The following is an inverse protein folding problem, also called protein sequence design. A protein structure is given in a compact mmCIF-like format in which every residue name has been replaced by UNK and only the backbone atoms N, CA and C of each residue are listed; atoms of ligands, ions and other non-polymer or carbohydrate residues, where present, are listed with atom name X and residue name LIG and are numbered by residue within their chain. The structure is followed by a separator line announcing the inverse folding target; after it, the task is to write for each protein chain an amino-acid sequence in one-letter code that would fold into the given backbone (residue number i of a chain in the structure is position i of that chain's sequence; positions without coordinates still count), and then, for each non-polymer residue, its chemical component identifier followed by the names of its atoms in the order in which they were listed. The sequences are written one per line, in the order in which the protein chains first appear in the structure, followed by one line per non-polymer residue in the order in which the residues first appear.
data_IF_445685029958
#
_entry.id   IF_445685029958
#
_cell.length_a   1.000
_cell.length_b   1.000
_cell.length_c   1.000
_cell.angle_alpha   90.00
_cell.angle_beta   90.00
_cell.angle_gamma   90.00
#
_symmetry.space_group_name_H-M   'P 1'
#
loop_
_entity.id
_entity.type
_entity.pdbx_description
1 polymer ?
#
# COMPACT_ATOMS: atom_id res chain seq x y z
N UNK A 1 -10.06 17.24 -10.32
CA UNK A 1 -11.20 15.87 -10.23
C UNK A 1 -12.59 16.38 -9.47
N UNK A 2 -12.56 17.19 -8.54
CA UNK A 2 -13.67 17.31 -7.51
C UNK A 2 -14.76 17.74 -8.04
N UNK A 3 -14.93 19.08 -9.29
CA UNK A 3 -15.65 19.59 -9.78
C UNK A 3 -16.51 18.55 -10.86
N UNK A 4 -16.33 17.51 -11.31
CA UNK A 4 -16.55 16.58 -12.44
C UNK A 4 -17.01 15.27 -11.68
N UNK A 5 -16.83 15.25 -10.53
CA UNK A 5 -17.22 13.77 -9.70
C UNK A 5 -18.29 14.61 -8.52
N UNK A 6 -18.88 15.84 -8.55
CA UNK A 6 -19.86 16.30 -7.63
C UNK A 6 -20.92 15.87 -8.09
N UNK A 7 -21.63 15.26 -6.73
CA UNK A 7 -22.93 15.09 -6.42
C UNK A 7 -23.61 15.30 -4.79
N UNK A 8 -25.00 15.76 -5.19
CA UNK A 8 -25.42 15.84 -3.68
C UNK A 8 -26.74 15.11 -3.35
N UNK A 9 -26.93 14.57 -1.86
CA UNK A 9 -27.48 13.57 -1.47
C UNK A 9 -28.92 14.35 -1.36
N UNK A 10 -29.64 13.36 -1.08
CA UNK A 10 -31.25 13.73 -0.79
C UNK A 10 -30.97 14.94 0.77
N UNK A 11 -30.10 15.05 1.71
CA UNK A 11 -29.93 15.97 3.16
C UNK A 11 -29.10 17.11 2.73
N UNK A 12 -28.88 17.41 0.88
CA UNK A 12 -28.34 18.33 0.90
C UNK A 12 -26.58 18.52 0.81
N UNK A 13 -26.05 17.29 1.22
CA UNK A 13 -24.67 17.22 1.28
C UNK A 13 -24.15 16.52 0.05
N UNK A 14 -22.64 17.42 0.01
CA UNK A 14 -21.94 17.23 -1.68
C UNK A 14 -21.05 15.97 -1.07
N UNK A 15 -20.55 15.39 -2.40
CA UNK A 15 -20.13 13.97 -2.38
C UNK A 15 -19.48 14.28 -3.69
N UNK A 16 -17.98 13.55 -3.50
CA UNK A 16 -16.78 13.59 -4.40
C UNK A 16 -16.39 12.61 -4.82
N UNK A 17 -17.26 11.12 -4.92
CA UNK A 17 -16.85 9.84 -4.77
C UNK A 17 -16.17 9.12 -6.15
N UNK A 18 -14.96 8.68 -6.19
CA UNK A 18 -13.85 8.29 -7.13
C UNK A 18 -13.68 9.79 -7.90
N UNK A 19 -13.36 10.83 -7.02
CA UNK A 19 -12.50 12.13 -7.95
C UNK A 19 -11.04 12.13 -7.99
N UNK A 20 -10.32 11.31 -7.23
CA UNK A 20 -9.00 10.61 -7.43
C UNK A 20 -8.38 10.59 -8.48
N UNK A 21 -9.54 9.32 -8.89
CA UNK A 21 -8.99 8.80 -10.05
C UNK A 21 -9.46 10.01 -11.65
N UNK A 22 -10.28 10.22 -11.69
CA UNK A 22 -10.89 11.50 -12.52
C UNK A 22 -9.69 12.76 -12.06
N UNK A 23 -9.12 13.05 -11.36
CA UNK A 23 -7.88 13.77 -11.12
C UNK A 23 -6.74 13.39 -11.79
N UNK A 24 -6.36 11.95 -11.30
CA UNK A 24 -5.16 11.05 -12.37
C UNK A 24 -5.25 11.18 -13.29
N UNK A 25 -6.34 11.09 -13.83
CA UNK A 25 -6.66 11.00 -15.47
C UNK A 25 -6.05 12.28 -16.23
N UNK A 26 -6.49 13.35 -15.07
CA UNK A 26 -6.47 14.72 -15.68
C UNK A 26 -4.71 14.97 -15.63
N UNK A 27 -4.27 14.52 -14.42
CA UNK A 27 -3.34 14.94 -14.31
C UNK A 27 -2.10 14.80 -15.45
N UNK A 28 -2.22 13.31 -15.76
CA UNK A 28 -1.50 12.86 -16.28
C UNK A 28 -1.62 13.82 -17.66
N UNK A 29 -2.56 13.94 -18.35
CA UNK A 29 -2.66 14.76 -19.88
C UNK A 29 -2.14 15.97 -19.32
N UNK A 30 -1.97 16.46 -18.31
CA UNK A 30 -1.73 17.83 -17.91
C UNK A 30 0.28 17.64 -17.93
N UNK A 31 0.55 16.88 -17.42
CA UNK A 31 2.13 16.58 -17.14
C UNK A 31 2.56 16.07 -18.71
N UNK A 32 2.40 14.95 -19.75
CA UNK A 32 2.60 14.62 -20.53
C UNK A 32 2.37 16.28 -21.45
N UNK A 33 1.26 17.50 -21.80
CA UNK A 33 1.53 18.37 -22.38
C UNK A 33 2.61 19.55 -21.88
N UNK A 34 3.06 19.28 -20.85
CA UNK A 34 4.07 19.74 -20.08
C UNK A 34 5.43 19.43 -19.85
N UNK A 35 5.61 17.91 -20.41
CA UNK A 35 6.87 17.40 -20.97
C UNK A 35 7.46 16.98 -19.74
N UNK A 36 6.83 16.84 -18.52
CA UNK A 36 7.44 16.24 -17.42
C UNK A 36 8.24 14.77 -17.88
N UNK A 37 9.22 14.08 -16.96
CA UNK A 37 9.63 12.94 -17.57
C UNK A 37 8.85 12.14 -17.01
N UNK A 38 8.93 10.86 -17.96
CA UNK A 38 8.27 9.61 -17.16
C UNK A 38 8.42 9.20 -15.68
N UNK A 39 9.36 9.15 -14.85
CA UNK A 39 9.52 8.82 -13.84
C UNK A 39 8.48 9.53 -12.97
N UNK A 40 8.71 11.09 -12.76
CA UNK A 40 8.56 12.24 -12.17
C UNK A 40 6.47 12.05 -12.75
N UNK A 41 6.07 11.95 -13.77
CA UNK A 41 5.06 11.62 -14.25
C UNK A 41 4.00 10.55 -13.58
N UNK A 42 4.15 9.26 -13.67
CA UNK A 42 4.04 8.46 -12.89
C UNK A 42 4.05 8.41 -11.37
N UNK A 43 4.74 9.17 -10.97
CA UNK A 43 4.94 9.26 -8.99
C UNK A 43 3.72 9.98 -8.90
N UNK A 44 3.44 11.17 -9.77
CA UNK A 44 2.62 12.12 -9.05
C UNK A 44 1.39 11.61 -9.60
N UNK A 45 0.95 10.97 -10.39
CA UNK A 45 -0.32 10.27 -10.91
C UNK A 45 -0.27 9.43 -9.70
N UNK A 46 0.41 8.14 -8.89
CA UNK A 46 0.41 7.09 -8.23
C UNK A 46 -0.15 8.23 -6.77
N UNK A 47 0.54 9.24 -6.51
CA UNK A 47 -0.06 10.08 -5.13
C UNK A 47 -1.27 10.73 -5.75
N UNK A 48 -2.20 11.03 -6.53
CA UNK A 48 -3.12 11.84 -6.83
C UNK A 48 -3.99 10.53 -6.44
N UNK A 49 -3.80 9.60 -7.54
CA UNK A 49 -4.11 7.74 -7.14
C UNK A 49 -4.91 7.86 -5.99
N UNK A 50 -3.88 7.64 -5.67
CA UNK A 50 -3.69 6.98 -3.66
C UNK A 50 -4.03 8.09 -2.64
N UNK A 51 -4.69 9.35 -3.13
CA UNK A 51 -4.56 10.70 -1.75
C UNK A 51 -5.59 10.65 -1.19
N UNK A 52 -6.66 9.94 -1.64
CA UNK A 52 -8.42 9.36 -0.82
C UNK A 52 -8.32 8.39 -0.30
N UNK A 53 -7.29 7.31 -0.58
CA UNK A 53 -6.94 6.00 0.70
C UNK A 53 -7.14 6.03 0.96
N UNK A 54 -7.63 5.92 2.31
CA UNK A 54 -7.63 5.73 3.63
C UNK A 54 -7.29 4.28 4.79
N UNK A 55 -5.73 4.61 4.69
CA UNK A 55 -5.17 3.78 5.42
C UNK A 55 -5.30 3.60 6.91
N UNK A 56 -5.68 2.62 7.77
CA UNK A 56 -6.37 2.65 9.13
C UNK A 56 -4.98 3.01 9.36
N UNK A 57 -4.99 3.50 10.98
CA UNK A 57 -3.69 3.92 11.80
C UNK A 57 -3.33 2.44 12.70
N UNK A 58 -2.90 1.55 12.10
CA UNK A 58 -2.50 0.38 12.57
C UNK A 58 -1.00 -0.15 11.99
N UNK A 59 0.13 -0.91 12.57
CA UNK A 59 0.97 -0.79 12.61
C UNK A 59 1.64 -1.85 11.21
N UNK A 60 0.01 -2.86 10.76
CA UNK A 60 -0.18 -3.71 10.39
C UNK A 60 -0.64 -2.76 8.60
N UNK A 61 -1.68 -2.11 8.73
CA UNK A 61 -1.57 -1.39 7.69
C UNK A 61 -1.11 -0.76 6.95
N UNK A 62 0.03 -0.02 8.03
CA UNK A 62 1.20 0.77 7.37
C UNK A 62 2.20 -0.04 6.69
N UNK A 63 2.46 -1.08 7.70
CA UNK A 63 3.15 -2.42 6.60
C UNK A 63 2.97 -2.27 5.25
N UNK A 64 1.78 -2.68 5.51
CA UNK A 64 1.11 -2.96 3.89
C UNK A 64 0.74 -2.00 2.95
N UNK A 65 1.09 -0.73 3.10
CA UNK A 65 1.02 0.12 2.26
C UNK A 65 2.69 0.48 2.05
N UNK A 66 3.46 0.51 2.94
CA UNK A 66 4.44 0.26 3.07
C UNK A 66 5.18 -1.13 2.08
N UNK A 67 4.86 -1.67 1.66
CA UNK A 67 5.30 -3.11 1.04
C UNK A 67 4.63 -3.07 -0.70
N UNK A 68 3.90 -1.76 -1.01
CA UNK A 68 3.64 -1.29 -2.13
C UNK A 68 4.18 -0.11 -2.25
N UNK A 69 4.62 0.85 -1.35
CA UNK A 69 5.38 1.90 -1.85
C UNK A 69 6.32 1.65 -0.75
N UNK A 70 7.14 2.88 -1.98
CA UNK A 70 8.63 2.99 -0.71
C UNK A 70 8.63 4.25 0.39
N UNK A 71 9.06 4.45 1.73
CA UNK A 71 8.87 5.08 2.43
C UNK A 71 8.47 6.87 2.34
N UNK A 72 9.31 6.84 0.71
CA UNK A 72 9.49 8.40 0.75
C UNK A 72 7.96 8.88 -0.19
N UNK A 73 7.30 7.78 -0.72
CA UNK A 73 6.20 7.62 -1.25
C UNK A 73 5.39 8.04 -0.03
N UNK A 74 5.28 7.30 0.76
CA UNK A 74 4.10 7.13 2.17
C UNK A 74 4.28 8.74 2.79
N UNK A 75 5.56 8.72 2.90
CA UNK A 75 5.49 10.40 3.80
C UNK A 75 4.62 11.53 2.75
N UNK A 76 5.16 11.81 1.40
CA UNK A 76 4.82 12.90 0.35
C UNK A 76 3.24 12.55 0.35
N UNK A 77 2.52 10.87 0.23
CA UNK A 77 1.15 10.52 0.28
C UNK A 77 0.88 11.20 1.81
N UNK A 78 0.85 11.27 2.76
CA UNK A 78 0.75 11.43 3.55
C UNK A 78 0.67 13.32 3.77
N UNK A 79 1.53 14.13 3.29
CA UNK A 79 1.76 15.53 2.91
C UNK A 79 0.31 15.68 2.32
N UNK A 80 0.08 15.16 1.21
CA UNK A 80 -1.07 15.34 0.20
C UNK A 80 -2.21 15.13 0.69
N UNK A 81 -2.27 14.28 1.80
CA UNK A 81 -3.85 13.98 2.61
C UNK A 81 -3.81 15.42 3.50
N UNK A 82 -2.73 15.83 4.30
CA UNK A 82 -2.90 17.03 5.38
C UNK A 82 -2.97 17.98 4.74
N UNK A 83 -2.81 18.57 3.38
CA UNK A 83 -3.25 19.85 2.57
C UNK A 83 -4.12 19.29 2.06
N UNK A 84 -5.43 17.93 1.47
CA UNK A 84 -6.49 17.88 1.27
C UNK A 84 -7.37 17.79 2.32
N UNK A 85 -6.94 17.82 3.68
CA UNK A 85 -7.66 17.66 4.86
C UNK A 85 -7.61 19.55 5.54
N UNK A 86 -6.81 20.22 4.98
CA UNK A 86 -6.80 21.77 5.28
C UNK A 86 -7.40 22.41 4.42
N UNK A 87 -7.83 22.02 2.95
CA UNK A 87 -8.63 22.48 2.10
C UNK A 87 -10.07 21.97 2.31
N UNK A 88 -10.61 20.99 3.14
CA UNK A 88 -11.94 20.69 3.50
C UNK A 88 -12.51 21.56 4.38
N UNK A 89 -13.69 21.32 5.14
CA UNK A 89 -14.49 21.98 6.36
C UNK A 89 -13.79 21.60 7.50
N UNK A 90 -13.68 22.39 8.39
CA UNK A 90 -13.13 22.37 10.22
C UNK A 90 -13.67 20.87 10.59
N UNK A 91 -14.62 20.01 10.12
CA UNK A 91 -15.37 18.77 10.84
C UNK A 91 -14.34 17.82 10.61
N UNK A 92 -14.31 17.77 12.14
CA UNK A 92 -13.01 16.65 12.59
C UNK A 92 -11.62 16.93 12.31
N UNK A 93 -11.18 18.11 12.10
CA UNK A 93 -9.74 18.45 11.00
C UNK A 93 -8.56 18.31 12.33
N UNK A 94 -8.70 17.75 13.28
CA UNK A 94 -8.05 18.00 14.17
C UNK A 94 -7.89 16.03 14.70
N UNK A 95 -8.89 15.56 14.82
CA UNK A 95 -8.86 14.05 14.66
C UNK A 95 -8.27 13.64 13.42
N UNK A 96 -8.51 13.91 12.23
CA UNK A 96 -7.75 13.79 10.60
C UNK A 96 -6.53 13.87 10.68
N UNK A 97 -5.95 14.87 11.18
CA UNK A 97 -4.41 15.48 11.09
C UNK A 97 -3.86 14.53 12.18
N UNK A 98 -4.72 14.25 13.51
CA UNK A 98 -3.76 13.34 14.48
C UNK A 98 -3.26 11.60 13.70
N UNK A 99 -4.45 11.77 13.12
CA UNK A 99 -4.64 9.94 12.63
C UNK A 99 -3.27 9.85 11.58
N UNK A 100 -2.96 10.65 10.82
CA UNK A 100 -1.90 11.01 9.56
C UNK A 100 -0.68 11.39 10.35
N UNK A 101 -0.76 12.05 11.73
CA UNK A 101 0.71 11.89 11.97
C UNK A 101 0.66 10.46 12.99
N UNK A 102 -0.23 9.87 13.64
CA UNK A 102 0.21 8.24 14.12
C UNK A 102 0.25 7.66 12.89
N UNK A 103 0.16 7.66 11.34
CA UNK A 103 0.66 6.88 10.42
C UNK A 103 1.69 7.53 10.16
N UNK A 104 2.46 8.38 10.59
CA UNK A 104 3.83 9.05 10.03
C UNK A 104 4.32 8.44 11.03
N UNK A 105 4.32 8.52 12.20
CA UNK A 105 5.17 7.88 13.50
C UNK A 105 4.87 6.55 13.72
N UNK A 106 3.99 5.55 13.14
CA UNK A 106 4.39 3.91 12.45
C UNK A 106 4.99 3.49 11.74
N UNK A 107 4.83 4.69 10.27
CA UNK A 107 5.74 4.47 9.10
C UNK A 107 7.61 4.81 9.67
N UNK A 108 8.10 5.65 10.27
CA UNK A 108 9.54 5.89 11.06
C UNK A 108 10.01 5.02 11.86
N UNK A 109 8.63 4.19 12.86
CA UNK A 109 9.27 3.16 13.45
C UNK A 109 9.63 2.01 12.86
N UNK A 110 8.67 1.57 11.99
CA UNK A 110 8.62 0.25 10.86
C UNK A 110 10.00 0.84 10.09
N UNK A 111 10.46 1.53 9.60
CA UNK A 111 11.62 2.14 9.09
C UNK A 111 12.74 2.04 9.87
N UNK A 112 12.89 2.22 10.76
CA UNK A 112 13.54 2.27 12.20
C UNK A 112 13.95 1.12 12.42
N UNK A 113 12.95 0.35 12.82
CA UNK A 113 13.42 -0.97 13.00
C UNK A 113 13.57 -2.36 12.04
N UNK A 114 13.92 -1.31 10.90
CA UNK A 114 14.00 -2.70 9.62
C UNK A 114 13.26 -4.01 9.37
N UNK A 115 12.10 -3.73 9.48
CA UNK A 115 10.67 -4.25 9.61
C UNK A 115 10.64 -4.75 8.23
N UNK A 116 10.50 -6.39 8.23
CA UNK A 116 10.13 -7.19 7.13
C UNK A 116 8.82 -7.12 6.18
N UNK A 117 9.39 -5.58 5.13
CA UNK A 117 7.95 -5.21 4.39
C UNK A 117 7.62 -6.19 2.94
N UNK A 118 9.17 -6.40 2.53
CA UNK A 118 9.52 -7.05 1.19
C UNK A 118 10.02 -8.80 0.96
N UNK A 119 9.66 -9.05 0.04
CA UNK A 119 10.28 -10.70 -0.04
C UNK A 119 11.79 -10.82 0.05
N UNK A 120 12.89 -9.49 -0.51
CA UNK A 120 13.93 -9.66 0.19
C UNK A 120 14.61 -9.49 1.89
N UNK A 121 13.73 -9.13 2.85
CA UNK A 121 13.51 -8.97 4.10
C UNK A 121 13.73 -10.15 5.26
N UNK A 122 12.65 -11.06 3.72
CA UNK A 122 12.36 -12.30 4.54
C UNK A 122 13.79 -13.39 5.12
N UNK A 123 13.68 -14.43 6.28
CA UNK A 123 14.94 -14.93 6.20
C UNK A 123 14.21 -16.42 5.54
N UNK A 124 14.40 -16.07 4.70
CA UNK A 124 13.96 -17.65 3.53
C UNK A 124 14.03 -16.97 2.03
N UNK A 125 14.73 -17.97 1.44
CA UNK A 125 14.32 -17.53 -0.29
C UNK A 125 13.99 -18.07 -0.88
N UNK A 126 14.49 -18.18 -2.48
CA UNK A 126 13.29 -19.06 -3.11
C UNK A 126 14.33 -20.07 -3.33
N UNK A 127 15.33 -20.41 -3.03
CA UNK A 127 16.39 -22.05 -2.92
C UNK A 127 15.93 -22.83 -1.87
N UNK A 128 15.37 -22.12 -0.83
CA UNK A 128 15.25 -22.88 0.95
C UNK A 128 13.33 -23.56 0.24
N UNK A 129 12.80 -22.60 -0.51
CA UNK A 129 11.61 -23.60 -1.26
C UNK A 129 11.78 -24.16 -2.38
N UNK A 130 12.68 -24.21 -2.83
CA UNK A 130 13.15 -25.59 -4.35
C UNK A 130 13.63 -27.10 -3.36
N UNK A 131 14.40 -26.40 -2.18
CA UNK A 131 14.74 -27.38 -1.03
C UNK A 131 13.61 -28.27 -0.36
N UNK A 132 12.71 -27.36 -0.36
CA UNK A 132 11.07 -28.06 -0.18
C UNK A 132 10.28 -28.87 -0.98
N UNK A 133 10.67 -28.58 -1.80
CA UNK A 133 10.38 -29.12 -3.24
C UNK A 133 9.04 -28.33 -3.77
N UNK A 134 9.11 -27.02 -3.72
CA UNK A 134 8.36 -25.77 -4.43
C UNK A 134 9.33 -25.53 -5.91
N UNK A 135 8.62 -25.80 -7.29
CA UNK A 135 9.10 -25.26 -8.07
C UNK A 135 8.47 -23.99 -8.86
N UNK A 136 9.10 -23.78 -10.26
CA UNK A 136 8.16 -22.24 -11.01
C UNK A 136 7.60 -21.49 -10.12
N UNK A 137 5.77 -21.37 -10.37
CA UNK A 137 5.37 -19.85 -9.59
C UNK A 137 5.18 -20.29 -8.30
N UNK A 138 5.20 -21.15 -7.88
CA UNK A 138 5.22 -21.91 -6.66
C UNK A 138 5.49 -21.60 -5.93
N UNK A 139 7.04 -21.07 -6.47
CA UNK A 139 8.02 -20.18 -5.36
C UNK A 139 7.81 -18.89 -5.01
N UNK A 140 7.68 -18.03 -6.18
CA UNK A 140 6.77 -16.42 -5.92
C UNK A 140 5.66 -16.76 -4.58
N UNK A 141 4.63 -17.40 -5.02
CA UNK A 141 3.58 -17.81 -4.36
C UNK A 141 4.21 -17.72 -2.99
N UNK A 142 4.67 -19.01 -2.57
CA UNK A 142 5.22 -19.38 -1.07
C UNK A 142 5.95 -18.29 -1.08
N UNK A 143 6.97 -17.59 -1.28
CA UNK A 143 7.58 -16.18 -0.62
C UNK A 143 6.07 -15.32 -0.43
N UNK A 144 5.34 -14.57 -0.90
CA UNK A 144 4.49 -14.06 -0.97
C UNK A 144 3.43 -14.27 0.00
N UNK A 145 3.28 -15.60 0.48
CA UNK A 145 2.71 -16.37 1.51
C UNK A 145 2.83 -16.29 2.72
N UNK A 146 4.78 -16.11 2.65
CA UNK A 146 5.47 -16.21 3.96
C UNK A 146 5.59 -14.44 4.27
N UNK A 147 5.89 -13.61 3.14
CA UNK A 147 5.95 -12.52 3.27
C UNK A 147 4.47 -11.42 3.97
N UNK A 148 3.27 -11.83 3.72
CA UNK A 148 1.77 -11.80 4.35
C UNK A 148 1.52 -12.42 5.41
N UNK A 149 2.32 -13.15 6.11
CA UNK A 149 2.38 -14.26 6.94
C UNK A 149 2.67 -12.95 8.19
N UNK A 150 4.21 -12.75 7.64
CA UNK A 150 4.88 -11.85 8.85
C UNK A 150 4.41 -9.94 8.79
N UNK A 151 3.41 -9.61 7.36
CA UNK A 151 2.95 -8.21 7.31
C UNK A 151 1.51 -8.83 9.09
N UNK A 152 1.08 -9.47 8.59
CA UNK A 152 0.06 -10.03 9.73
C UNK A 152 0.29 -10.23 11.02
N UNK A 153 1.68 -10.65 11.17
CA UNK A 153 1.89 -10.71 12.35
C UNK A 153 1.74 -12.70 13.13
N UNK A 154 1.38 -13.23 11.96
CA UNK A 154 0.76 -14.87 11.83
C UNK A 154 1.81 -15.73 12.31
N UNK A 155 3.09 -15.53 11.55
CA UNK A 155 4.40 -15.48 12.11
C UNK A 155 5.66 -14.63 11.98
N UNK A 156 6.56 -15.34 12.54
CA UNK A 156 7.74 -14.68 13.03
C UNK A 156 8.99 -14.82 11.62
N UNK A 157 9.69 -13.66 11.10
CA UNK A 157 10.58 -13.96 10.21
C UNK A 157 11.96 -14.46 10.86
N UNK A 158 11.65 -15.65 10.89
CA UNK A 158 12.31 -16.61 11.22
C UNK A 158 12.59 -17.89 10.33
N UNK A 159 13.32 -18.62 10.15
CA UNK A 159 13.53 -19.30 8.59
C UNK A 159 12.87 -20.50 9.31
N UNK A 160 12.96 -21.35 9.88
CA UNK A 160 12.41 -22.53 10.05
C UNK A 160 10.90 -22.36 10.35
N UNK A 161 10.67 -21.32 11.34
CA UNK A 161 9.20 -20.58 11.40
C UNK A 161 8.27 -20.61 10.10
N UNK A 162 8.72 -19.50 8.94
CA UNK A 162 8.44 -19.14 7.61
C UNK A 162 8.06 -20.80 7.15
N UNK A 163 9.08 -21.67 6.59
CA UNK A 163 8.95 -23.38 6.17
C UNK A 163 7.32 -23.77 6.77
N UNK A 164 7.44 -23.79 8.23
CA UNK A 164 6.57 -24.44 8.62
C UNK A 164 5.07 -23.82 8.60
N UNK A 165 5.23 -22.50 8.30
CA UNK A 165 3.91 -21.72 7.91
C UNK A 165 3.74 -21.70 6.35
N UNK A 166 4.31 -21.68 5.57
CA UNK A 166 4.43 -22.26 4.30
C UNK A 166 3.70 -23.60 4.02
N UNK A 167 4.34 -24.59 4.72
CA UNK A 167 3.51 -26.19 4.65
C UNK A 167 2.36 -26.09 4.94
N UNK A 168 1.97 -25.20 6.04
CA UNK A 168 0.99 -25.36 7.04
C UNK A 168 -0.14 -25.07 5.83
N UNK A 169 -0.03 -23.84 4.87
CA UNK A 169 -1.14 -22.65 4.44
C UNK A 169 -0.74 -22.76 3.08
N UNK A 170 0.36 -22.95 2.18
CA UNK A 170 0.08 -23.57 0.95
C UNK A 170 -0.89 -24.51 0.50
N UNK A 171 -1.39 -23.81 -0.07
CA UNK A 171 -2.96 -25.21 -0.80
C UNK A 171 -1.59 -24.60 -2.41
N UNK A 172 -1.17 -25.95 -3.04
CA UNK A 172 -1.11 -26.10 -4.29
C UNK A 172 -2.50 -26.24 -5.02
N UNK A 173 -2.10 -25.32 -6.11
CA UNK A 173 -2.98 -25.55 -7.37
C UNK A 173 -2.50 -26.85 -8.13
N UNK A 174 -4.05 -27.67 -8.05
CA UNK A 174 -3.84 -28.56 -8.56
C UNK A 174 -4.18 -28.37 -9.93
N UNK A 175 -3.26 -29.11 -10.51
CA UNK A 175 -2.94 -29.32 -12.33
C UNK A 175 -3.51 -30.34 -12.74
N UNK A 176 -5.02 -29.62 -12.64
CA UNK A 176 -6.00 -30.31 -13.42
C UNK A 176 -6.48 -29.07 -14.57
N UNK A 177 -5.47 -29.79 -15.33
CA UNK A 177 -6.19 -30.24 -16.71
C UNK A 177 -5.25 -29.96 -17.96
N UNK A 178 -5.20 -31.38 -18.40
CA UNK A 178 -4.81 -32.02 -19.60
C UNK A 178 -5.94 -31.42 -20.55
#
# INVERSE_FOLDING_TARGET
GKPRMHTVDENGISHFKKHQFQGAYMAEKILKRLRIDNASAKYIYELIWEHDNRIPATKKSVRRFMAQHDFDFVMDYLEVRRADTYAQSDYKRQEKLAELDHIAELAMEIKEDNECIHICDLDINGKDLLQMGFGGKDIGIGLELALNGVIDEKVENKKEELKGYIESNFKRQDKDNT
#
